data_IF_814483046990
#
_entry.id   IF_814483046990
#
_cell.length_a   1.000
_cell.length_b   1.000
_cell.length_c   1.000
_cell.angle_alpha   90.00
_cell.angle_beta   90.00
_cell.angle_gamma   90.00
#
_symmetry.space_group_name_H-M   'P 1'
#
loop_
_entity.id
_entity.type
_entity.pdbx_description
1 polymer ?
#
# COMPACT_ATOMS: atom_id res chain seq x y z
N UNK A 1 8.61 -1.84 -23.33
CA UNK A 1 8.52 -2.69 -22.06
C UNK A 1 7.73 -1.69 -21.48
N UNK A 2 6.81 -1.92 -20.46
CA UNK A 2 5.96 -0.74 -19.37
C UNK A 2 6.94 0.19 -18.54
N UNK A 3 8.13 -0.59 -18.37
CA UNK A 3 8.92 0.80 -17.58
C UNK A 3 9.42 1.87 -18.07
N UNK A 4 9.53 1.50 -19.82
CA UNK A 4 10.04 2.89 -20.09
C UNK A 4 9.06 3.81 -20.32
N UNK A 5 8.03 3.39 -20.56
CA UNK A 5 6.73 4.48 -20.36
C UNK A 5 6.59 4.80 -19.12
N UNK A 6 6.30 4.46 -18.05
CA UNK A 6 6.55 4.75 -16.55
C UNK A 6 7.33 5.34 -16.23
N UNK A 7 8.89 5.09 -16.29
CA UNK A 7 9.97 6.12 -16.10
C UNK A 7 10.46 7.29 -16.33
N UNK A 8 9.39 7.63 -18.06
CA UNK A 8 9.08 9.15 -18.21
C UNK A 8 8.57 9.85 -17.34
N UNK A 9 7.34 9.22 -17.26
CA UNK A 9 6.15 9.77 -16.40
C UNK A 9 6.68 10.10 -14.93
N UNK A 10 6.97 9.21 -14.30
CA UNK A 10 7.63 9.06 -13.06
C UNK A 10 8.76 10.06 -12.46
N UNK A 11 9.35 10.14 -13.42
CA UNK A 11 10.52 10.91 -13.17
C UNK A 11 10.09 12.90 -13.03
N UNK A 12 8.98 12.80 -14.19
CA UNK A 12 8.67 14.45 -14.31
C UNK A 12 7.71 14.33 -13.01
N UNK A 13 6.74 13.14 -12.38
CA UNK A 13 6.16 13.60 -11.46
C UNK A 13 6.81 13.66 -10.10
N UNK A 14 8.53 13.47 -9.69
CA UNK A 14 9.05 13.38 -9.24
C UNK A 14 8.87 14.88 -8.56
N UNK A 15 9.23 14.80 -7.21
CA UNK A 15 8.74 16.13 -6.35
C UNK A 15 10.44 15.98 -5.13
N UNK A 16 10.85 17.27 -5.50
CA UNK A 16 12.08 17.63 -4.53
C UNK A 16 12.09 17.54 -3.29
N UNK A 17 13.01 16.85 -2.14
CA UNK A 17 13.12 16.91 -0.87
C UNK A 17 13.66 18.17 -0.69
N UNK A 18 14.82 18.77 -0.82
CA UNK A 18 15.25 19.88 -0.98
C UNK A 18 14.19 21.03 -1.22
N UNK A 19 13.31 21.14 -2.06
CA UNK A 19 12.90 22.72 -2.45
C UNK A 19 10.98 22.41 -2.15
N UNK A 20 10.78 21.30 -2.51
CA UNK A 20 9.70 21.21 -2.35
C UNK A 20 8.90 21.23 -0.93
N UNK A 21 9.60 20.39 -0.29
CA UNK A 21 9.50 20.72 0.89
C UNK A 21 9.68 21.85 2.37
N UNK A 22 9.18 22.57 2.98
CA UNK A 22 9.52 23.91 2.86
C UNK A 22 9.64 23.87 4.88
N UNK A 23 10.73 22.33 4.89
CA UNK A 23 11.17 22.06 6.48
C UNK A 23 11.24 23.63 7.18
N UNK A 24 11.78 24.30 7.08
CA UNK A 24 12.01 25.54 7.84
C UNK A 24 10.82 26.81 8.67
N UNK A 25 9.69 25.89 7.47
CA UNK A 25 8.26 26.98 8.15
C UNK A 25 7.58 26.20 9.05
N UNK A 26 7.97 24.57 9.23
CA UNK A 26 7.41 23.49 10.46
C UNK A 26 7.40 24.33 11.68
N UNK A 27 5.59 24.37 12.18
CA UNK A 27 5.37 24.74 13.31
C UNK A 27 4.94 23.36 14.17
N UNK A 28 5.54 23.18 14.70
CA UNK A 28 5.68 21.99 16.40
C UNK A 28 4.52 22.23 17.05
N UNK A 29 4.38 23.23 17.43
CA UNK A 29 3.55 23.58 17.98
C UNK A 29 2.27 23.42 18.60
N UNK A 30 1.87 23.60 16.79
CA UNK A 30 0.16 22.92 16.09
C UNK A 30 0.44 21.34 16.35
N UNK A 31 1.28 20.57 17.05
CA UNK A 31 1.50 18.92 16.98
C UNK A 31 1.10 18.74 18.27
N UNK A 32 0.24 17.85 18.54
CA UNK A 32 -0.31 16.97 20.04
C UNK A 32 1.00 16.34 20.40
N UNK A 33 1.23 15.74 21.23
CA UNK A 33 2.56 14.61 21.36
C UNK A 33 1.67 13.24 20.82
N UNK A 34 0.50 12.95 20.80
CA UNK A 34 -0.18 11.69 20.07
C UNK A 34 0.24 12.00 18.12
N UNK A 35 0.14 12.68 17.75
CA UNK A 35 0.17 13.12 16.30
C UNK A 35 1.69 12.92 15.75
N UNK A 36 2.86 13.33 17.12
CA UNK A 36 4.05 12.99 16.80
C UNK A 36 4.24 11.53 17.07
N UNK A 37 3.86 11.04 17.95
CA UNK A 37 3.47 9.63 18.49
C UNK A 37 3.45 8.98 17.17
N UNK A 38 2.19 9.00 16.35
CA UNK A 38 1.51 8.26 15.24
C UNK A 38 2.20 8.74 13.96
N UNK A 39 2.82 9.96 13.73
CA UNK A 39 3.75 10.20 12.69
C UNK A 39 4.74 9.13 12.72
N UNK A 40 5.34 9.08 13.99
CA UNK A 40 6.04 8.26 14.23
C UNK A 40 6.29 7.05 14.09
N UNK A 41 5.31 6.32 14.08
CA UNK A 41 4.89 4.93 13.30
C UNK A 41 4.62 4.81 12.11
N UNK A 42 3.96 5.44 11.48
CA UNK A 42 3.61 5.89 10.08
C UNK A 42 5.33 5.74 9.48
N UNK A 43 5.73 6.60 9.96
CA UNK A 43 7.32 7.03 9.37
C UNK A 43 8.14 5.73 9.52
N UNK A 44 8.09 5.02 10.49
CA UNK A 44 8.78 3.63 10.60
C UNK A 44 7.92 2.49 9.48
N UNK A 45 6.80 2.22 9.38
CA UNK A 45 6.11 1.66 8.71
C UNK A 45 6.42 1.93 7.34
N UNK A 46 6.96 3.17 6.60
CA UNK A 46 7.61 3.02 5.25
C UNK A 46 8.48 2.49 5.14
N UNK A 47 9.31 1.98 6.16
CA UNK A 47 10.37 0.89 5.78
C UNK A 47 10.07 -0.53 5.45
N UNK A 48 8.70 -0.53 5.36
CA UNK A 48 8.42 -2.19 5.42
C UNK A 48 8.51 -2.28 3.44
N UNK A 49 8.85 -1.08 2.61
CA UNK A 49 9.39 -1.28 1.66
C UNK A 49 10.84 -2.06 1.07
N UNK A 50 11.67 -2.22 1.92
CA UNK A 50 12.74 -2.79 2.07
C UNK A 50 12.67 -4.01 1.97
N UNK A 51 11.55 -4.66 2.18
CA UNK A 51 11.31 -6.53 2.50
C UNK A 51 10.27 -6.29 1.68
N UNK A 52 9.50 -5.38 1.34
CA UNK A 52 8.71 -5.70 0.21
C UNK A 52 9.42 -5.92 -1.30
N UNK A 53 10.68 -4.84 -1.46
CA UNK A 53 11.42 -4.78 -2.44
C UNK A 53 12.06 -6.42 -2.78
N UNK A 54 12.73 -6.89 -1.25
CA UNK A 54 13.37 -8.22 -1.61
C UNK A 54 12.45 -9.08 -2.35
N UNK A 55 11.47 -8.89 -1.38
CA UNK A 55 10.54 -9.85 -1.80
C UNK A 55 10.18 -9.76 -3.57
N UNK A 56 9.75 -8.84 -3.80
CA UNK A 56 9.68 -8.44 -5.32
C UNK A 56 10.79 -8.96 -6.27
N UNK A 57 11.82 -8.54 -5.97
CA UNK A 57 13.14 -8.83 -6.44
C UNK A 57 13.25 -10.70 -6.79
N UNK A 58 13.10 -10.76 -5.44
CA UNK A 58 13.12 -12.57 -5.26
C UNK A 58 12.15 -12.98 -6.43
N UNK A 59 10.73 -12.63 -6.37
CA UNK A 59 9.84 -13.62 -6.39
C UNK A 59 9.51 -13.34 -8.88
N UNK A 60 10.11 -11.85 -8.85
CA UNK A 60 9.72 -11.53 -10.19
C UNK A 60 11.43 -11.39 -11.11
N UNK A 61 12.04 -12.31 -10.12
CA UNK A 61 13.72 -12.14 -10.76
C UNK A 61 13.88 -12.28 -12.31
N UNK A 62 13.27 -13.13 -13.04
CA UNK A 62 13.33 -13.29 -14.66
C UNK A 62 12.11 -12.06 -15.51
N UNK A 63 11.67 -10.90 -14.28
CA UNK A 63 11.23 -10.16 -15.13
C UNK A 63 12.06 -8.60 -14.80
N UNK A 64 12.56 -8.36 -15.67
CA UNK A 64 13.67 -6.84 -15.83
C UNK A 64 12.47 -5.85 -16.12
N UNK A 65 11.78 -6.08 -16.51
CA UNK A 65 10.76 -4.84 -17.05
C UNK A 65 9.86 -4.66 -15.43
N UNK A 66 9.37 -5.62 -14.89
CA UNK A 66 9.01 -5.47 -13.42
C UNK A 66 10.04 -5.04 -12.08
N UNK A 67 11.19 -5.53 -12.75
CA UNK A 67 12.08 -5.56 -11.54
C UNK A 67 12.63 -3.78 -11.73
N UNK A 68 12.91 -3.17 -13.20
CA UNK A 68 13.26 -2.35 -13.41
C UNK A 68 12.30 -0.95 -12.61
N UNK A 69 11.45 -1.22 -13.14
CA UNK A 69 9.60 0.05 -12.21
C UNK A 69 9.91 -0.35 -10.71
N UNK A 70 10.00 -1.45 -10.23
CA UNK A 70 10.39 -1.85 -8.43
C UNK A 70 11.82 -1.14 -8.01
N UNK A 71 12.35 -0.58 -8.92
CA UNK A 71 13.67 0.21 -8.73
C UNK A 71 13.69 1.84 -8.48
N UNK A 72 12.57 2.24 -9.43
CA UNK A 72 11.48 3.89 -9.13
C UNK A 72 10.64 3.54 -7.56
N UNK A 73 10.36 2.65 -7.71
CA UNK A 73 8.95 2.62 -6.71
C UNK A 73 10.04 2.56 -5.22
N UNK A 74 11.04 1.96 -5.25
CA UNK A 74 11.38 1.57 -3.73
C UNK A 74 12.14 2.78 -3.68
N UNK A 75 12.86 3.35 -4.42
CA UNK A 75 13.32 5.14 -4.34
C UNK A 75 12.30 5.81 -3.94
N UNK A 76 11.23 5.99 -4.45
CA UNK A 76 9.93 6.93 -4.14
C UNK A 76 9.59 6.69 -2.40
N UNK A 77 9.73 5.39 -2.10
CA UNK A 77 8.91 4.76 -0.59
C UNK A 77 10.36 4.85 0.14
N UNK A 78 11.56 4.80 -0.21
CA UNK A 78 12.23 5.58 0.75
C UNK A 78 12.07 7.34 0.70
N UNK A 79 11.96 7.59 0.10
CA UNK A 79 11.40 9.31 -0.04
C UNK A 79 10.44 9.34 1.24
N UNK A 80 9.38 8.47 1.23
CA UNK A 80 8.14 8.68 2.42
C UNK A 80 8.84 8.26 3.93
N UNK A 81 9.27 7.32 4.04
CA UNK A 81 10.30 7.91 5.19
C UNK A 81 11.07 8.70 5.28
N UNK A 82 11.93 9.06 4.76
CA UNK A 82 12.99 9.98 4.71
C UNK A 82 12.00 11.27 5.16
N UNK A 83 11.35 11.92 4.21
CA UNK A 83 10.35 12.82 4.32
C UNK A 83 9.89 13.27 6.01
N UNK A 84 8.90 11.75 6.33
CA UNK A 84 8.44 11.61 7.40
C UNK A 84 9.52 12.01 8.65
N UNK A 85 10.54 11.48 8.56
CA UNK A 85 11.91 11.55 9.41
C UNK A 85 12.63 12.91 9.51
N UNK A 86 12.19 13.08 8.69
CA UNK A 86 12.96 14.82 8.56
C UNK A 86 11.81 15.80 9.33
N UNK A 87 10.77 15.62 8.94
CA UNK A 87 10.09 16.63 9.43
C UNK A 87 9.90 16.27 11.27
N UNK A 88 9.96 14.96 11.57
CA UNK A 88 9.81 14.51 13.17
C UNK A 88 11.16 14.93 13.93
N UNK A 89 12.27 14.65 12.97
CA UNK A 89 13.57 15.83 13.40
C UNK A 89 13.02 17.08 14.04
N UNK A 90 12.65 18.18 13.00
CA UNK A 90 12.00 19.26 13.01
C UNK A 90 10.94 19.38 14.50
N UNK A 91 10.63 18.47 14.69
CA UNK A 91 9.30 18.47 15.59
C UNK A 91 10.43 17.78 17.37
N UNK A 92 11.36 17.43 16.91
CA UNK A 92 12.81 17.25 18.11
C UNK A 92 12.63 15.77 18.77
N UNK A 93 12.42 14.90 17.46
CA UNK A 93 11.96 13.39 17.78
C UNK A 93 13.79 12.88 17.00
N UNK A 94 13.95 11.75 17.78
CA UNK A 94 15.32 11.45 17.57
C UNK A 94 14.78 9.98 17.12
N UNK A 95 16.02 9.56 16.07
CA UNK A 95 15.70 7.76 15.85
C UNK A 95 17.34 7.62 15.75
N UNK A 96 16.99 6.43 16.03
CA UNK A 96 18.03 5.18 16.49
C UNK A 96 18.37 4.05 15.38
N UNK A 97 19.24 4.66 14.61
CA UNK A 97 19.55 3.69 13.19
C UNK A 97 19.43 2.21 13.72
N UNK A 98 19.74 1.76 14.82
CA UNK A 98 19.68 0.29 15.78
C UNK A 98 18.24 -0.23 15.98
N UNK A 99 17.13 0.35 16.27
CA UNK A 99 16.45 0.01 16.13
C UNK A 99 15.01 -0.16 14.61
N UNK A 100 16.15 0.33 13.18
CA UNK A 100 15.56 -0.10 11.99
C UNK A 100 15.54 -1.67 11.66
N UNK A 101 16.85 -2.00 11.91
CA UNK A 101 16.61 -3.58 11.62
C UNK A 101 16.24 -4.79 12.23
N UNK A 102 15.33 -4.02 13.39
CA UNK A 102 14.42 -4.94 14.09
C UNK A 102 12.63 -4.86 13.60
N UNK A 103 12.61 -3.78 12.76
CA UNK A 103 11.53 -3.92 12.51
C UNK A 103 11.36 -4.28 10.88
N UNK A 104 11.81 -5.52 10.53
CA UNK A 104 12.03 -6.69 9.76
C UNK A 104 10.86 -7.23 9.35
N UNK A 105 9.75 -7.30 8.62
CA UNK A 105 8.61 -7.59 8.37
C UNK A 105 8.60 -8.97 7.44
N UNK A 106 8.51 -10.26 8.08
CA UNK A 106 8.36 -11.31 7.50
C UNK A 106 6.89 -11.96 6.57
N UNK A 107 6.83 -11.52 5.43
CA UNK A 107 5.20 -11.53 4.83
C UNK A 107 6.20 -13.07 4.34
N UNK A 108 4.98 -13.85 4.64
CA UNK A 108 4.58 -15.00 3.92
C UNK A 108 4.79 -15.70 2.83
N UNK A 109 5.37 -16.09 2.13
CA UNK A 109 6.01 -16.91 1.07
C UNK A 109 4.34 -17.30 0.49
N UNK A 110 3.84 -16.42 -0.79
CA UNK A 110 2.82 -16.56 -1.40
C UNK A 110 2.81 -16.85 -3.06
N UNK A 111 2.24 -16.74 -3.77
CA UNK A 111 2.14 -17.02 -5.32
C UNK A 111 2.65 -15.40 -5.71
N UNK A 112 3.82 -15.51 -6.32
CA UNK A 112 3.74 -13.95 -6.97
C UNK A 112 2.89 -12.48 -7.56
N UNK A 113 2.00 -13.25 -7.89
CA UNK A 113 0.81 -12.64 -8.52
C UNK A 113 0.02 -12.05 -6.91
N UNK A 114 -0.33 -13.22 -5.99
CA UNK A 114 -0.81 -12.88 -5.06
C UNK A 114 -0.77 -11.46 -4.27
N UNK A 115 0.88 -11.47 -4.03
CA UNK A 115 2.17 -10.33 -3.64
C UNK A 115 1.91 -9.22 -4.37
N UNK A 116 1.75 -9.00 -6.00
CA UNK A 116 1.75 -8.19 -7.07
C UNK A 116 0.39 -7.25 -6.50
N UNK A 117 -0.57 -8.21 -6.03
CA UNK A 117 -2.55 -7.76 -6.20
C UNK A 117 -2.25 -7.14 -4.64
N UNK A 118 -2.08 -7.78 -3.71
CA UNK A 118 -1.28 -7.58 -2.18
C UNK A 118 -1.28 -5.84 -2.09
N UNK A 119 -0.33 -5.46 -2.91
CA UNK A 119 0.11 -4.33 -2.84
C UNK A 119 -0.42 -3.24 -4.01
N UNK A 120 -0.88 -3.56 -4.89
CA UNK A 120 -1.93 -2.79 -5.89
C UNK A 120 -2.54 -2.39 -4.69
N UNK A 121 -3.70 -3.23 -3.86
CA UNK A 121 -4.44 -2.58 -2.82
C UNK A 121 -4.13 -1.85 -1.72
N UNK A 122 -3.01 -2.15 -1.28
CA UNK A 122 -2.20 -1.59 -0.38
C UNK A 122 -2.11 -0.17 -0.71
N UNK A 123 -1.51 0.49 -2.11
CA UNK A 123 -1.40 1.63 -2.15
C UNK A 123 -2.80 2.25 -2.79
N UNK A 124 -3.76 1.67 -3.20
CA UNK A 124 -4.84 2.36 -3.21
C UNK A 124 -5.34 3.10 -1.71
N UNK A 125 -4.97 1.80 -1.02
CA UNK A 125 -5.53 2.27 0.91
C UNK A 125 -4.69 3.19 1.48
N UNK A 126 -3.22 3.08 1.42
CA UNK A 126 -2.50 3.99 1.40
C UNK A 126 -2.74 5.87 0.75
N UNK A 127 -3.04 5.52 -0.22
CA UNK A 127 -3.48 7.08 -0.94
C UNK A 127 -4.78 7.51 -0.68
N UNK A 128 -5.76 6.80 -0.35
CA UNK A 128 -6.93 7.44 0.72
C UNK A 128 -6.54 7.60 1.93
N UNK A 129 -5.64 6.68 2.61
CA UNK A 129 -5.61 7.58 3.82
C UNK A 129 -4.69 8.88 3.88
N UNK A 130 -3.44 8.70 3.07
CA UNK A 130 -3.12 10.13 3.02
C UNK A 130 -3.93 11.42 2.41
N UNK A 131 -4.64 11.12 1.79
CA UNK A 131 -5.73 11.92 1.08
C UNK A 131 -6.14 12.70 2.44
N UNK A 132 -6.67 11.65 3.01
CA UNK A 132 -7.23 12.12 4.47
C UNK A 132 -6.45 13.16 5.64
N UNK A 133 -5.02 12.29 5.42
CA UNK A 133 -4.72 12.93 6.44
C UNK A 133 -3.47 14.53 6.29
N UNK A 134 -3.83 14.63 4.66
CA UNK A 134 -3.57 15.71 4.17
C UNK A 134 -4.79 16.85 4.35
N UNK A 135 -5.52 16.23 4.90
CA UNK A 135 -6.76 17.39 5.21
C UNK A 135 -7.36 17.58 6.54
N UNK A 136 -6.88 16.87 7.10
CA UNK A 136 -7.15 16.64 8.86
C UNK A 136 -5.56 17.56 9.79
N UNK A 137 -4.50 17.16 8.37
CA UNK A 137 -2.99 17.23 9.71
C UNK A 137 -3.04 18.85 10.40
N UNK A 138 -3.12 19.14 11.62
CA UNK A 138 -3.03 20.43 11.96
C UNK A 138 -2.03 21.18 11.60
N UNK A 139 -0.80 20.83 10.94
CA UNK A 139 0.13 21.49 10.76
C UNK A 139 0.29 21.54 9.12
N UNK A 140 0.59 22.75 8.69
CA UNK A 140 0.05 22.87 7.02
C UNK A 140 1.53 22.55 5.79
N UNK A 141 2.25 22.57 6.46
CA UNK A 141 3.93 21.46 5.74
C UNK A 141 3.30 19.94 5.85
N UNK A 142 2.76 19.21 7.16
CA UNK A 142 2.34 18.14 7.42
C UNK A 142 1.12 17.43 6.39
N UNK A 143 0.63 19.01 5.76
CA UNK A 143 -0.94 18.53 5.45
C UNK A 143 -0.05 18.34 3.85
N UNK A 144 0.63 19.24 3.10
CA UNK A 144 1.72 19.18 2.08
C UNK A 144 2.29 18.20 1.66
N UNK A 145 3.41 17.67 3.23
CA UNK A 145 3.71 16.38 3.03
C UNK A 145 2.92 15.20 2.51
N UNK A 146 1.59 14.81 3.22
CA UNK A 146 0.71 13.90 2.82
C UNK A 146 -0.18 13.86 1.14
N UNK A 147 -0.33 15.10 1.42
CA UNK A 147 -0.32 15.42 -0.06
C UNK A 147 0.42 14.79 -1.75
N UNK A 148 1.23 15.16 -0.97
CA UNK A 148 2.89 14.32 -1.82
C UNK A 148 2.79 12.83 -1.89
N UNK A 149 2.85 12.37 -0.66
CA UNK A 149 2.67 11.05 -0.87
C UNK A 149 1.52 10.39 -0.86
N UNK A 150 0.07 10.47 -1.04
CA UNK A 150 -1.31 10.47 -1.35
C UNK A 150 -0.96 10.58 -3.20
N UNK A 151 -0.42 11.34 -3.73
CA UNK A 151 0.04 11.06 -5.37
C UNK A 151 0.74 10.36 -5.54
N UNK A 152 1.97 9.80 -4.76
CA UNK A 152 2.80 9.26 -5.20
C UNK A 152 2.31 7.39 -5.10
N UNK A 153 1.23 7.10 -4.05
CA UNK A 153 0.64 5.99 -3.75
C UNK A 153 -0.47 5.85 -5.21
N UNK A 154 -1.17 7.00 -5.26
CA UNK A 154 -1.91 6.74 -6.73
C UNK A 154 -1.57 6.23 -7.72
N UNK A 155 0.17 7.14 -7.92
CA UNK A 155 0.80 6.45 -9.43
C UNK A 155 1.48 4.80 -9.16
N UNK A 156 1.67 4.71 -8.19
CA UNK A 156 2.02 3.34 -7.76
C UNK A 156 0.96 2.39 -7.86
N UNK A 157 0.23 2.55 -7.42
CA UNK A 157 -1.21 1.87 -7.84
C UNK A 157 -1.78 1.51 -9.33
N UNK A 158 -1.21 2.41 -9.88
CA UNK A 158 -1.73 2.62 -11.28
C UNK A 158 -0.16 1.72 -12.50
N UNK A 159 0.54 1.88 -11.76
CA UNK A 159 1.67 1.26 -11.54
C UNK A 159 1.36 -0.51 -11.88
N UNK A 160 0.91 -1.01 -10.47
CA UNK A 160 1.05 -2.34 -10.63
C UNK A 160 -0.10 -2.75 -11.29
N UNK A 161 -1.82 -2.02 -11.27
CA UNK A 161 -2.33 -2.01 -12.39
C UNK A 161 -2.32 -2.49 -13.74
N UNK A 162 -1.08 -1.69 -14.03
CA UNK A 162 -0.38 -2.15 -15.50
C UNK A 162 -0.08 -3.60 -15.58
N UNK A 163 1.25 -3.90 -14.71
CA UNK A 163 1.53 -5.59 -14.00
C UNK A 163 0.63 -6.65 -13.92
N UNK A 164 -0.49 -6.42 -13.49
CA UNK A 164 -1.89 -7.02 -12.97
C UNK A 164 -2.36 -7.45 -14.44
N UNK A 165 -2.30 -6.18 -15.45
CA UNK A 165 -3.35 -6.65 -16.85
C UNK A 165 -2.34 -6.85 -17.37
N UNK A 166 -1.03 -6.95 -17.81
CA UNK A 166 -0.09 -7.45 -18.20
C UNK A 166 -0.21 -9.15 -17.95
N UNK A 167 -0.05 -9.19 -16.89
CA UNK A 167 0.01 -10.56 -16.27
C UNK A 167 -1.44 -11.76 -16.47
N UNK A 168 -2.31 -11.37 -16.39
CA UNK A 168 -3.85 -11.54 -16.77
C UNK A 168 -4.05 -11.87 -18.85
N UNK A 169 -3.27 -10.85 -18.87
CA UNK A 169 -3.31 -11.12 -20.40
C UNK A 169 -2.18 -12.37 -20.88
N UNK A 170 -0.99 -12.58 -20.41
CA UNK A 170 0.22 -13.30 -20.48
C UNK A 170 -0.51 -15.17 -20.14
N UNK A 171 -0.98 -14.67 -19.19
CA UNK A 171 -1.58 -15.87 -18.22
C UNK A 171 -3.01 -15.73 -17.60
N UNK A 172 -3.99 -15.99 -18.06
CA UNK A 172 -5.51 -16.31 -17.45
C UNK A 172 -5.59 -16.67 -16.73
N UNK A 173 -4.94 -17.97 -16.15
CA UNK A 173 -5.20 -18.59 -15.27
C UNK A 173 -4.73 -18.11 -13.78
N UNK A 174 -4.05 -16.99 -14.11
CA UNK A 174 -3.76 -16.47 -12.78
C UNK A 174 -4.60 -15.58 -12.39
N UNK A 175 -5.88 -15.31 -12.61
CA UNK A 175 -7.15 -14.44 -12.34
C UNK A 175 -7.63 -14.64 -10.72
N UNK A 176 -8.10 -15.86 -10.94
CA UNK A 176 -8.05 -16.15 -9.35
C UNK A 176 -7.60 -16.32 -8.25
N UNK A 177 -6.48 -15.57 -8.31
CA UNK A 177 -5.75 -15.69 -7.45
C UNK A 177 -5.44 -14.17 -7.18
N UNK A 178 -5.75 -13.66 -8.20
CA UNK A 178 -5.71 -12.01 -8.05
C UNK A 178 -7.27 -11.72 -6.99
N UNK A 179 -8.33 -12.13 -7.77
CA UNK A 179 -9.17 -12.07 -6.89
C UNK A 179 -9.84 -12.15 -5.90
N UNK A 180 -8.96 -13.47 -5.62
CA UNK A 180 -9.49 -14.31 -4.41
C UNK A 180 -8.38 -13.05 -3.05
N UNK A 181 -6.99 -12.81 -3.48
CA UNK A 181 -6.12 -11.33 -2.85
C UNK A 181 -7.47 -10.18 -2.61
N UNK A 182 -7.09 -9.90 -3.52
CA UNK A 182 -8.47 -8.54 -3.91
C UNK A 182 -9.52 -8.63 -2.94
N UNK A 183 -10.40 -9.76 -2.30
CA UNK A 183 -11.27 -10.07 -1.84
C UNK A 183 -10.98 -9.73 -0.24
N UNK A 184 -9.77 -10.53 -0.25
CA UNK A 184 -8.61 -10.64 1.52
C UNK A 184 -8.88 -9.15 1.34
N UNK A 185 -7.92 -8.53 0.88
CA UNK A 185 -7.46 -6.66 1.02
C UNK A 185 -9.25 -6.33 1.14
N UNK A 186 -10.02 -6.42 0.66
CA UNK A 186 -11.33 -5.53 0.78
C UNK A 186 -11.92 -5.97 2.11
N UNK A 187 -11.58 -7.07 2.45
CA UNK A 187 -12.71 -7.62 3.91
C UNK A 187 -11.83 -7.10 4.61
N UNK A 188 -10.72 -6.57 5.35
CA UNK A 188 -10.22 -6.12 6.34
C UNK A 188 -10.26 -7.33 7.33
N UNK A 189 -10.52 -8.63 7.92
CA UNK A 189 -10.63 -9.07 8.44
C UNK A 189 -9.23 -9.56 8.97
N UNK A 190 -8.74 -10.21 10.24
CA UNK A 190 -8.06 -10.33 10.69
C UNK A 190 -7.41 -11.90 10.26
N UNK A 191 -8.07 -12.11 9.26
CA UNK A 191 -7.54 -13.41 8.24
C UNK A 191 -7.08 -12.54 6.76
N UNK A 192 -6.72 -11.04 7.28
CA UNK A 192 -6.24 -10.82 5.61
C UNK A 192 -4.84 -11.04 5.53
N UNK A 193 -3.93 -11.15 4.55
CA UNK A 193 -2.76 -10.79 4.53
C UNK A 193 -1.82 -9.99 5.06
N UNK A 194 -0.69 -10.31 5.69
CA UNK A 194 0.43 -9.30 5.77
C UNK A 194 0.54 -8.37 5.13
N UNK A 195 -0.02 -7.02 5.14
CA UNK A 195 0.73 -5.91 4.64
C UNK A 195 0.48 -4.87 5.47
N UNK A 196 0.98 -3.81 5.32
CA UNK A 196 1.03 -2.69 6.50
C UNK A 196 -0.16 -1.72 6.45
N UNK A 197 -0.97 -1.69 5.57
CA UNK A 197 -2.48 -1.46 5.23
C UNK A 197 -3.40 -2.39 6.06
N UNK A 198 -3.32 -3.66 6.25
CA UNK A 198 -4.03 -4.72 6.78
C UNK A 198 -4.04 -5.05 8.30
N UNK A 199 -3.26 -4.19 9.22
CA UNK A 199 -2.95 -4.22 10.35
C UNK A 199 -3.86 -4.92 11.42
N UNK A 200 -4.12 -6.19 11.41
CA UNK A 200 -4.62 -6.38 12.34
C UNK A 200 -4.23 -7.94 12.96
N UNK A 201 -2.85 -8.46 12.95
CA UNK A 201 -1.79 -9.60 13.03
C UNK A 201 -0.37 -9.08 13.08
N UNK A 202 0.20 -9.54 13.82
CA UNK A 202 1.74 -9.25 14.40
C UNK A 202 2.22 -9.23 12.98
N UNK A 203 2.50 -7.93 12.27
CA UNK A 203 3.08 -7.42 11.32
C UNK A 203 4.07 -6.46 12.17
N UNK A 204 4.47 -5.57 11.70
CA UNK A 204 5.36 -4.33 11.96
C UNK A 204 4.98 -3.46 13.64
N UNK A 205 3.55 -3.53 13.78
CA UNK A 205 2.92 -3.65 14.79
C UNK A 205 3.19 -4.24 16.01
N UNK A 206 3.33 -5.16 15.77
CA UNK A 206 4.07 -6.19 16.92
C UNK A 206 5.50 -5.78 17.47
N UNK A 207 6.68 -5.33 16.62
CA UNK A 207 7.36 -4.35 16.90
C UNK A 207 7.44 -2.89 17.52
N UNK A 208 6.60 -2.63 17.34
CA UNK A 208 6.24 -1.43 17.67
C UNK A 208 5.39 -1.02 18.79
N UNK A 209 5.47 -0.14 19.65
CA UNK A 209 5.01 -0.17 21.01
C UNK A 209 3.26 0.12 20.85
N UNK A 210 3.18 0.69 19.87
CA UNK A 210 1.60 0.85 19.53
C UNK A 210 0.85 0.58 18.48
N UNK A 211 0.69 -1.07 18.64
CA UNK A 211 -0.04 -1.16 17.44
C UNK A 211 -1.41 -0.77 16.81
N UNK A 212 -2.07 -0.01 17.45
CA UNK A 212 -3.89 0.63 17.35
C UNK A 212 -3.48 1.80 16.79
N UNK A 213 -2.33 2.75 16.36
CA UNK A 213 -1.91 3.86 15.87
C UNK A 213 -3.03 4.05 14.70
N UNK A 214 -2.67 3.19 13.62
CA UNK A 214 -3.40 3.25 12.77
C UNK A 214 -5.13 3.24 12.81
N UNK A 215 -5.55 2.15 13.53
CA UNK A 215 -6.90 2.44 13.90
C UNK A 215 -7.56 3.75 14.41
N UNK A 216 -7.05 4.60 15.53
CA UNK A 216 -6.29 5.78 16.04
C UNK A 216 -6.98 6.88 15.01
N UNK A 217 -6.10 7.04 13.91
CA UNK A 217 -5.66 8.07 13.19
C UNK A 217 -6.86 7.68 12.21
N UNK A 218 -7.48 6.68 11.91
CA UNK A 218 -8.24 6.33 11.00
C UNK A 218 -10.01 6.85 11.45
N UNK A 219 -9.77 6.27 13.07
CA UNK A 219 -10.78 6.68 13.89
C UNK A 219 -10.99 8.60 14.01
N UNK A 220 -10.09 9.19 13.91
CA UNK A 220 -9.76 10.30 14.03
C UNK A 220 -10.31 11.06 12.26
N UNK A 221 -9.63 10.49 11.25
CA UNK A 221 -10.14 11.63 10.26
C UNK A 221 -10.86 10.61 8.74
N UNK A 222 -11.04 9.20 9.00
CA UNK A 222 -12.25 8.79 8.51
C UNK A 222 -13.58 8.18 9.35
N UNK A 223 -13.75 8.95 9.87
CA UNK A 223 -14.92 8.37 11.03
C UNK A 223 -16.40 7.81 10.35
N UNK A 224 -16.72 6.34 10.41
CA UNK A 224 -17.36 5.45 10.17
C UNK A 224 -17.55 4.90 9.64
N UNK A 225 -18.22 3.77 9.30
CA UNK A 225 -17.82 2.10 8.70
C UNK A 225 -17.64 2.14 7.67
N UNK A 226 -17.69 3.26 6.95
CA UNK A 226 -17.49 3.48 5.56
C UNK A 226 -16.37 4.29 4.93
N UNK A 227 -15.66 4.37 5.37
CA UNK A 227 -14.64 5.46 5.19
C UNK A 227 -13.71 4.49 3.58
N UNK A 228 -13.81 3.22 3.59
CA UNK A 228 -13.41 2.05 2.94
C UNK A 228 -13.60 2.01 1.47
N UNK A 229 -15.05 2.23 1.31
CA UNK A 229 -15.68 2.31 0.15
C UNK A 229 -15.51 2.88 -1.21
N UNK A 230 -14.40 3.83 -1.01
CA UNK A 230 -13.71 4.56 -1.97
C UNK A 230 -12.92 3.55 -2.29
N UNK A 231 -12.12 3.15 -1.71
CA UNK A 231 -11.12 1.84 -1.46
C UNK A 231 -11.68 0.64 -2.86
N UNK A 232 -12.67 0.21 -2.24
CA UNK A 232 -13.35 -0.70 -2.69
C UNK A 232 -13.44 -0.62 -4.17
N UNK A 233 -14.32 0.36 -4.42
CA UNK A 233 -15.05 1.07 -5.17
C UNK A 233 -13.72 0.69 -6.78
N UNK A 234 -12.47 1.13 -6.16
CA UNK A 234 -11.33 1.82 -7.19
C UNK A 234 -10.71 0.31 -7.25
N UNK A 235 -10.71 -0.84 -6.36
CA UNK A 235 -10.15 -2.16 -6.53
C UNK A 235 -11.08 -3.12 -7.41
N UNK A 236 -12.51 -2.85 -6.98
CA UNK A 236 -13.70 -3.61 -7.76
C UNK A 236 -13.50 -3.47 -9.57
N UNK A 237 -13.24 -1.69 -9.54
CA UNK A 237 -13.61 -1.60 -10.68
C UNK A 237 -12.16 -2.42 -11.64
N UNK A 238 -11.08 -2.39 -11.02
CA UNK A 238 -9.69 -3.18 -12.09
C UNK A 238 -10.24 -4.67 -11.87
N UNK A 239 -10.96 -5.13 -10.73
CA UNK A 239 -11.64 -6.75 -11.00
C UNK A 239 -12.35 -6.83 -11.73
N UNK A 240 -13.34 -5.85 -12.11
CA UNK A 240 -14.26 -5.86 -13.08
C UNK A 240 -14.03 -6.13 -14.36
N UNK A 241 -12.50 -5.34 -15.00
CA UNK A 241 -12.51 -4.75 -15.84
C UNK A 241 -11.14 -6.38 -15.67
N UNK A 242 -10.76 -7.11 -14.88
CA UNK A 242 -9.70 -7.82 -15.79
C UNK A 242 -10.42 -9.37 -15.57
N UNK A 243 -11.78 -9.70 -15.08
CA UNK A 243 -12.49 -10.50 -14.88
C UNK A 243 -13.89 -10.24 -15.68
N UNK A 244 -13.95 -9.00 -16.75
CA UNK A 244 -15.00 -8.93 -17.64
C UNK A 244 -16.00 -9.03 -17.21
N UNK A 245 -16.20 -8.97 -16.11
CA UNK A 245 -17.46 -8.99 -14.95
C UNK A 245 -18.28 -7.68 -14.21
N UNK A 246 -18.75 -6.92 -14.31
CA UNK A 246 -19.32 -6.00 -13.62
C UNK A 246 -19.94 -6.43 -12.08
N UNK A 247 -18.41 -5.65 -11.07
CA UNK A 247 -18.61 -6.39 -9.62
C UNK A 247 -18.47 -5.43 -9.19
N UNK A 248 -19.96 -4.99 -8.46
CA UNK A 248 -19.85 -3.67 -7.52
C UNK A 248 -19.97 -4.27 -5.91
N UNK A 249 -19.59 -5.09 -5.68
CA UNK A 249 -19.85 -5.58 -4.18
C UNK A 249 -18.46 -6.42 -4.12
N UNK A 250 -18.24 -6.86 -2.63
CA UNK A 250 -17.34 -7.96 -2.13
C UNK A 250 -18.02 -9.12 -2.34
N UNK A 251 -19.08 -9.26 -2.40
CA UNK A 251 -20.40 -10.48 -2.82
C UNK A 251 -20.39 -10.91 -3.95
N UNK A 252 -19.89 -9.88 -5.51
CA UNK A 252 -20.12 -10.35 -6.51
C UNK A 252 -18.48 -10.74 -6.69
N UNK A 253 -17.38 -10.55 -6.27
CA UNK A 253 -16.07 -10.85 -6.29
C UNK A 253 -16.53 -11.96 -5.63
N UNK A 254 -16.94 -12.36 -4.73
CA UNK A 254 -16.68 -13.84 -3.89
C UNK A 254 -17.30 -14.72 -4.90
N UNK A 255 -18.67 -14.24 -5.55
CA UNK A 255 -19.52 -15.45 -6.68
C UNK A 255 -18.23 -15.60 -7.87
N UNK A 256 -17.92 -14.62 -7.90
CA UNK A 256 -17.28 -14.12 -9.71
C UNK A 256 -15.85 -15.69 -9.21
N UNK A 257 -15.29 -15.51 -8.06
CA UNK A 257 -14.29 -16.76 -7.64
C UNK A 257 -14.66 -17.93 -7.86
N UNK A 258 -15.93 -18.15 -7.23
CA UNK A 258 -16.44 -19.77 -6.93
C UNK A 258 -16.66 -19.94 -8.44
N UNK A 259 -17.43 -19.09 -9.59
CA UNK A 259 -17.13 -19.33 -10.71
C UNK A 259 -16.30 -19.76 -11.73
N UNK A 260 -15.13 -19.37 -11.30
CA UNK A 260 -13.77 -19.68 -11.80
C UNK A 260 -13.24 -21.02 -11.08
N UNK A 261 -13.69 -21.70 -10.56
CA UNK A 261 -13.29 -22.37 -9.55
C UNK A 261 -13.19 -23.44 -10.27
N UNK A 262 -12.78 -24.94 -10.55
CA UNK A 262 -13.38 -25.95 -11.24
C UNK A 262 -14.30 -26.61 -10.09
N UNK A 263 -15.00 -26.95 -10.89
CA UNK A 263 -16.21 -27.92 -10.32
C UNK A 263 -15.57 -29.31 -9.95
N UNK A 264 -15.01 -29.24 -8.96
CA UNK A 264 -14.44 -30.77 -8.32
C UNK A 264 -15.74 -31.50 -8.29
N UNK A 265 -16.17 -32.43 -9.69
CA UNK A 265 -16.77 -34.09 -10.19
C UNK A 265 -17.11 -34.50 -9.06
N UNK A 266 -17.74 -34.24 -8.32
CA UNK A 266 -18.46 -35.42 -6.87
C UNK A 266 -18.32 -36.87 -7.99
N UNK A 267 -17.10 -37.53 -8.19
CA UNK A 267 -16.97 -38.95 -8.48
C UNK A 267 -18.26 -39.84 -7.18
N UNK A 268 -19.54 -39.47 -7.04
CA UNK A 268 -20.24 -40.41 -6.83
C UNK A 268 -19.97 -41.88 -6.94
N UNK A 269 -18.90 -42.50 -5.96
CA UNK A 269 -18.76 -43.96 -5.81
C UNK A 269 -19.75 -44.54 -5.54
N UNK A 270 -20.78 -45.72 -6.69
CA UNK A 270 -21.67 -46.17 -6.66
C UNK A 270 -21.23 -47.64 -5.97
#
# INVERSE_FOLDING_TARGET
MIYDDLFIRLERARWQLSTDIAFDAIDPSLLSKQWIHDLRHICLTELSALYATEMFIRDFYADIDFCSFISIWFYEEMKHHLVLRKYLERCGETFDEAELPSLRLTFAPGPAIETLTMHFCGEQRLAHWYTAFSKHAPEPVLRGIFKTLAADELRHAACYAKYLRRAVANKPECLPDILKMSLWMIRSTNDAPKHPTTITEPSVCDQLEDPEYISRMLNWYLPGRDHEKPVQRRILALMSELSEVNLESPRDLLNQIRELQPRVAVTSAA
#
